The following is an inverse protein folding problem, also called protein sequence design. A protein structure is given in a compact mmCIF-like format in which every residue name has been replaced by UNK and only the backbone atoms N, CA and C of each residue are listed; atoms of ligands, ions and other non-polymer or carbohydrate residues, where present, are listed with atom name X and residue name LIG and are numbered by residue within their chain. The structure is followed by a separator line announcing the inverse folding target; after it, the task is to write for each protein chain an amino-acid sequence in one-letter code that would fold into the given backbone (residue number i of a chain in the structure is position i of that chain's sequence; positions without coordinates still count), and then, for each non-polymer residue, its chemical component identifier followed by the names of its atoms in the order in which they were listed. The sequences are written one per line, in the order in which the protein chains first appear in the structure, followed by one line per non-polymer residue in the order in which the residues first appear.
data_IF_427884115406
#
_entry.id   IF_427884115406
#
_cell.length_a   1.000
_cell.length_b   1.000
_cell.length_c   1.000
_cell.angle_alpha   90.00
_cell.angle_beta   90.00
_cell.angle_gamma   90.00
#
_symmetry.space_group_name_H-M   'P 1'
#
loop_
_entity.id
_entity.type
_entity.pdbx_description
1 polymer ?
#
# COMPACT_ATOMS: atom_id res chain seq x y z
N UNK A 1 7.15 1.87 -13.71
CA UNK A 1 5.52 1.31 -13.68
C UNK A 1 6.16 -0.27 -13.30
N UNK A 2 5.69 -0.74 -12.31
CA UNK A 2 5.65 -2.21 -11.98
C UNK A 2 4.27 -3.25 -12.51
N UNK A 3 4.31 -4.26 -13.63
CA UNK A 3 3.61 -4.61 -13.71
C UNK A 3 3.19 -5.69 -13.22
N UNK A 4 2.38 -4.97 -11.45
CA UNK A 4 2.37 -6.14 -10.22
C UNK A 4 0.92 -5.76 -9.28
N UNK A 5 0.39 -6.84 -9.20
CA UNK A 5 -0.99 -6.22 -8.23
C UNK A 5 -0.53 -6.94 -6.82
N UNK A 6 -1.04 -6.22 -6.03
CA UNK A 6 -1.04 -6.49 -4.35
C UNK A 6 -2.23 -7.98 -4.35
N UNK A 7 -1.97 -9.17 -4.01
CA UNK A 7 -2.80 -10.05 -3.69
C UNK A 7 -3.66 -10.56 -2.23
N UNK A 8 -2.36 -10.14 -1.35
CA UNK A 8 -3.24 -10.08 0.20
C UNK A 8 -2.33 -8.99 1.10
N UNK A 9 -3.48 -8.85 1.76
CA UNK A 9 -3.21 -7.70 2.80
C UNK A 9 -3.23 -8.47 4.41
N UNK A 10 -2.91 -7.92 5.40
CA UNK A 10 -2.61 -8.31 6.77
C UNK A 10 -2.43 -6.98 7.40
N UNK A 11 -3.14 -6.15 7.88
CA UNK A 11 -3.01 -4.58 8.66
C UNK A 11 -2.32 -5.09 10.42
N UNK A 12 -1.25 -4.84 11.06
CA UNK A 12 -0.23 -5.10 11.84
C UNK A 12 -0.25 -3.68 12.70
N UNK A 13 -0.07 -3.71 14.10
CA UNK A 13 0.51 -2.99 15.02
C UNK A 13 1.35 -1.41 14.32
N UNK A 14 1.10 -0.63 14.57
CA UNK A 14 1.63 0.75 14.38
C UNK A 14 1.71 1.32 12.88
N UNK A 15 0.72 1.32 12.30
CA UNK A 15 -0.02 1.58 11.11
C UNK A 15 1.14 0.74 9.65
N UNK A 16 1.33 -0.48 9.94
CA UNK A 16 1.95 -1.67 9.16
C UNK A 16 1.26 -2.22 8.62
N UNK A 17 1.90 -2.60 6.98
CA UNK A 17 1.26 -3.73 6.44
C UNK A 17 1.94 -4.98 6.26
N UNK A 18 1.62 -5.99 6.38
CA UNK A 18 2.25 -7.12 5.36
C UNK A 18 1.02 -7.62 4.28
N UNK A 19 2.29 -7.35 3.02
CA UNK A 19 1.20 -7.32 1.71
C UNK A 19 2.13 -8.62 0.80
N UNK A 20 1.42 -9.44 -0.15
CA UNK A 20 1.26 -10.00 -0.92
C UNK A 20 1.37 -9.75 -1.96
N UNK A 21 2.66 -9.73 -3.03
CA UNK A 21 2.41 -9.50 -4.08
C UNK A 21 2.06 -10.67 -5.40
N UNK A 22 1.60 -10.33 -6.16
CA UNK A 22 1.33 -11.79 -7.25
C UNK A 22 2.53 -12.68 -7.67
N UNK A 23 4.12 -11.80 -7.63
CA UNK A 23 5.16 -12.33 -7.78
C UNK A 23 5.80 -13.20 -6.54
N UNK A 24 4.96 -13.73 -5.26
CA UNK A 24 5.23 -14.21 -4.54
C UNK A 24 5.57 -13.08 -3.63
N UNK A 25 6.41 -12.03 -3.99
CA UNK A 25 6.97 -11.40 -2.75
C UNK A 25 5.67 -11.01 -1.23
N UNK A 26 6.40 -11.39 -0.08
CA UNK A 26 5.98 -10.83 0.92
C UNK A 26 6.33 -9.88 1.45
N UNK A 27 6.35 -8.65 2.22
CA UNK A 27 6.75 -7.75 2.96
C UNK A 27 6.12 -6.96 4.00
N UNK A 28 6.64 -6.60 4.77
CA UNK A 28 6.21 -5.76 6.02
C UNK A 28 6.69 -3.92 5.40
N UNK A 29 5.56 -3.13 5.01
CA UNK A 29 5.62 -2.33 4.64
C UNK A 29 5.10 -0.80 5.79
N UNK A 30 6.19 0.06 6.58
CA UNK A 30 5.75 1.24 7.29
C UNK A 30 4.69 1.78 6.61
N UNK A 31 3.59 1.93 6.72
CA UNK A 31 2.81 3.10 6.18
C UNK A 31 2.74 4.76 6.56
N UNK A 32 3.25 4.85 7.79
CA UNK A 32 3.47 6.34 8.25
C UNK A 32 4.26 7.24 7.59
N UNK A 33 5.33 6.52 6.82
CA UNK A 33 5.97 7.04 5.54
C UNK A 33 5.37 7.30 4.17
N UNK A 34 4.32 6.54 3.64
CA UNK A 34 3.71 6.88 2.53
C UNK A 34 2.49 7.90 3.08
N UNK A 35 1.55 7.65 4.23
CA UNK A 35 0.18 8.27 4.70
C UNK A 35 0.37 9.90 5.30
N UNK A 36 1.65 9.37 5.64
CA UNK A 36 1.10 10.54 6.82
C UNK A 36 1.28 12.43 6.85
N UNK A 37 1.83 12.33 5.65
CA UNK A 37 2.06 13.88 4.74
C UNK A 37 1.12 14.37 4.45
N UNK A 38 -0.33 13.30 3.80
CA UNK A 38 -0.65 13.45 2.88
C UNK A 38 -2.45 13.68 3.92
N UNK A 39 -3.21 15.15 3.42
CA UNK A 39 -5.02 15.40 3.64
C UNK A 39 -5.41 14.85 2.55
N UNK A 40 -7.03 15.26 3.57
CA UNK A 40 -7.73 14.85 2.50
C UNK A 40 -8.51 13.65 2.91
N UNK A 41 -8.96 12.87 1.73
CA UNK A 41 -9.13 11.33 1.42
C UNK A 41 -8.03 10.47 2.72
N UNK A 42 -6.53 10.73 2.92
CA UNK A 42 -5.73 9.83 3.33
C UNK A 42 -5.89 10.07 5.18
N UNK A 43 -6.62 11.42 5.75
CA UNK A 43 -6.87 11.97 7.17
C UNK A 43 -7.27 10.95 7.82
N UNK A 44 -8.27 10.01 7.70
CA UNK A 44 -8.74 9.10 8.65
C UNK A 44 -7.86 7.97 8.61
N UNK A 45 -6.74 7.80 7.81
CA UNK A 45 -5.85 6.61 7.85
C UNK A 45 -5.03 6.69 9.03
N UNK A 46 -4.46 8.03 9.79
CA UNK A 46 -3.92 8.38 10.86
C UNK A 46 -4.50 7.75 11.91
N UNK A 47 -6.43 7.31 11.81
CA UNK A 47 -6.63 6.40 13.16
C UNK A 47 -6.23 4.84 13.15
N UNK A 48 -6.24 4.31 14.07
CA UNK A 48 -5.19 3.01 13.87
C UNK A 48 -6.75 2.10 13.80
N UNK A 49 -7.98 2.57 14.13
CA UNK A 49 -9.28 1.48 13.82
C UNK A 49 -9.30 1.67 12.32
N UNK A 50 -9.91 2.67 12.08
CA UNK A 50 -9.92 2.70 10.75
C UNK A 50 -8.78 2.16 9.39
N UNK A 51 -7.34 2.41 9.92
CA UNK A 51 -6.30 2.09 9.08
C UNK A 51 -6.48 0.34 8.80
N UNK A 52 -7.23 -0.31 9.67
CA UNK A 52 -7.30 -1.70 10.12
C UNK A 52 -8.03 -2.31 9.28
N UNK A 53 -9.28 -1.06 8.12
CA UNK A 53 -10.14 -2.06 7.50
C UNK A 53 -9.88 -1.89 6.16
N UNK A 54 -8.42 -1.82 5.83
CA UNK A 54 -7.67 -2.42 4.47
C UNK A 54 -7.73 -3.63 3.85
N UNK A 55 -8.23 -3.63 2.94
CA UNK A 55 -8.65 -4.67 1.76
C UNK A 55 -7.96 -4.40 0.45
N UNK A 56 -7.51 -5.70 0.21
CA UNK A 56 -7.18 -6.04 -1.35
C UNK A 56 -8.49 -5.48 -2.48
N UNK A 57 -8.50 -4.27 -3.60
CA UNK A 57 -9.22 -4.97 -4.68
C UNK A 57 -8.74 -5.32 -5.74
N UNK A 58 -9.57 -6.46 -5.97
CA UNK A 58 -9.12 -7.18 -6.68
C UNK A 58 -9.13 -6.35 -8.84
N UNK A 59 -10.14 -5.53 -8.77
CA UNK A 59 -10.32 -4.64 -10.21
C UNK A 59 -9.74 -3.60 -10.14
N UNK A 60 -9.01 -2.65 -9.26
CA UNK A 60 -7.92 -1.93 -9.08
C UNK A 60 -6.33 -2.65 -8.97
N UNK A 61 -6.41 -4.29 -8.10
CA UNK A 61 -4.76 -4.97 -8.64
C UNK A 61 -4.50 -4.05 -6.87
N UNK A 62 -4.90 -3.51 -6.25
CA UNK A 62 -4.22 -2.75 -5.38
C UNK A 62 -5.15 -2.69 -3.44
N UNK A 63 -4.46 -2.24 -2.69
CA UNK A 63 -5.14 -1.79 -1.51
C UNK A 63 -6.01 -0.79 -1.20
N UNK A 64 -7.37 -0.89 -0.55
CA UNK A 64 -8.48 0.43 -0.75
C UNK A 64 -8.79 0.60 1.01
N UNK A 65 -9.02 1.14 1.21
CA UNK A 65 -9.76 1.66 2.69
C UNK A 65 -11.33 2.11 2.41
N UNK A 66 -12.79 2.09 3.28
CA UNK A 66 -13.93 1.98 3.26
C UNK A 66 -14.10 3.38 2.41
N UNK A 67 -13.44 4.69 2.92
CA UNK A 67 -13.50 5.45 2.07
C UNK A 67 -13.03 6.54 1.01
N UNK A 68 -12.82 5.06 0.04
CA UNK A 68 -12.39 5.35 -1.02
C UNK A 68 -10.90 5.66 -1.06
N UNK A 69 -9.84 5.63 -0.20
CA UNK A 69 -8.34 6.01 -0.20
C UNK A 69 -7.95 4.57 -0.70
N UNK A 70 -6.98 4.44 -1.83
CA UNK A 70 -6.08 3.77 -2.82
C UNK A 70 -4.75 4.04 -2.43
N UNK A 71 -3.55 2.98 -2.26
CA UNK A 71 -2.40 3.20 -3.23
C UNK A 71 -1.60 2.91 -4.02
N UNK A 72 -1.46 3.19 -5.16
CA UNK A 72 -0.48 2.61 -6.31
C UNK A 72 0.15 1.68 -5.86
N UNK A 73 -0.47 0.23 -6.57
CA UNK A 73 0.91 -0.87 -6.18
C UNK A 73 2.29 -0.38 -6.64
N UNK A 74 2.71 0.30 -7.72
CA UNK A 74 4.00 0.21 -7.84
C UNK A 74 4.57 1.41 -6.81
N UNK A 75 3.99 2.02 -5.68
CA UNK A 75 4.63 2.62 -4.22
C UNK A 75 4.54 1.46 -3.03
N UNK A 76 3.95 0.67 -3.66
CA UNK A 76 3.51 -0.93 -2.47
C UNK A 76 5.05 -1.35 -2.85
N UNK A 77 5.14 -1.50 -3.81
CA UNK A 77 6.53 -2.45 -4.39
C UNK A 77 7.63 -2.26 -4.45
N UNK A 78 7.42 -0.48 -4.24
CA UNK A 78 8.81 0.33 -4.51
C UNK A 78 8.74 0.24 -2.90
N UNK A 79 8.16 0.48 -2.20
CA UNK A 79 8.52 0.48 -0.32
C UNK A 79 9.27 -1.27 0.09
N UNK A 80 8.33 -1.87 -1.01
CA UNK A 80 8.80 -3.56 -0.44
C UNK A 80 10.38 -3.75 -1.01
N UNK A 81 10.45 -3.49 -1.77
CA UNK A 81 11.52 -3.64 -2.40
C UNK A 81 12.89 -2.51 -2.77
N UNK A 82 12.72 -1.46 -2.17
CA UNK A 82 13.83 -0.31 -2.31
C UNK A 82 13.71 -0.08 -3.23
N UNK A 83 13.22 -0.52 -4.72
CA UNK A 83 13.22 -0.12 -6.23
C UNK A 83 12.91 1.10 -6.83
N UNK A 84 13.94 1.79 -6.79
CA UNK A 84 13.16 3.48 -7.56
C UNK A 84 11.75 2.77 -8.36
N UNK A 85 10.66 3.79 -8.11
CA UNK A 85 9.37 4.29 -8.76
C UNK A 85 9.86 4.51 -10.24
N UNK A 86 10.30 3.74 -11.08
CA UNK A 86 10.48 4.34 -12.60
C UNK A 86 12.01 4.75 -12.69
N UNK A 87 12.89 4.43 -12.66
CA UNK A 87 13.83 5.06 -14.09
C UNK A 87 13.10 4.96 -15.20
N UNK A 88 13.36 6.26 -15.87
CA UNK A 88 13.16 6.60 -16.79
C UNK A 88 14.67 6.37 -18.17
N UNK A 89 13.42 5.13 -19.03
CA UNK A 89 14.83 4.68 -19.54
C UNK A 89 15.17 5.99 -20.50
N UNK A 90 16.68 5.98 -20.49
CA UNK A 90 16.70 7.39 -21.32
C UNK A 90 16.43 7.36 -22.87
#
# INVERSE_FOLDING_TARGET
MFPIDVTKVQPLPGRRLNLTFEDGLNAVIDMDGIVKTYRGVFLPLLDDCFFRQVRVDPELGTIVWPNGADVCPDVLYGAATGKPIGAQQA
#
